data_IF_294853715790
#
_entry.id   IF_294853715790
#
_cell.length_a   1.000
_cell.length_b   1.000
_cell.length_c   1.000
_cell.angle_alpha   90.00
_cell.angle_beta   90.00
_cell.angle_gamma   90.00
#
_symmetry.space_group_name_H-M   'P 1'
#
loop_
_entity.id
_entity.type
_entity.pdbx_description
1 polymer ?
#
# COMPACT_ATOMS: atom_id res chain seq x y z
N UNK A 1 -4.64 21.29 14.22
CA UNK A 1 -4.62 20.00 14.22
C UNK A 1 -4.00 19.56 13.90
N UNK A 2 -3.41 18.11 14.95
CA UNK A 2 -1.84 17.53 14.78
C UNK A 2 -1.93 16.53 13.76
N UNK A 3 -1.04 16.79 12.46
CA UNK A 3 -0.82 15.51 11.87
C UNK A 3 -0.54 14.62 12.64
N UNK A 4 -0.58 13.21 12.49
CA UNK A 4 -0.69 12.00 13.06
C UNK A 4 1.24 11.44 12.46
N UNK A 5 1.88 11.94 12.27
CA UNK A 5 3.41 12.44 12.00
C UNK A 5 3.98 13.12 13.07
N UNK A 6 3.11 14.24 13.09
CA UNK A 6 3.72 14.81 14.45
C UNK A 6 3.23 14.35 15.71
N UNK A 7 2.62 13.72 15.85
CA UNK A 7 1.87 12.52 16.95
C UNK A 7 2.82 11.56 17.43
N UNK A 8 3.58 10.62 16.08
CA UNK A 8 3.75 9.65 16.44
C UNK A 8 5.44 10.83 16.65
N UNK A 9 5.84 11.39 15.65
CA UNK A 9 7.08 11.56 16.24
C UNK A 9 6.79 12.43 18.03
N UNK A 10 6.40 13.16 17.96
CA UNK A 10 6.26 13.26 19.91
C UNK A 10 6.25 12.37 20.80
N UNK A 11 5.70 11.24 20.55
CA UNK A 11 5.82 10.02 21.43
C UNK A 11 6.48 9.19 21.15
N UNK A 12 7.62 9.29 20.47
CA UNK A 12 8.96 8.63 19.78
C UNK A 12 9.78 9.20 20.66
N UNK A 13 9.82 10.74 20.77
CA UNK A 13 10.94 11.38 21.17
C UNK A 13 10.64 11.17 22.87
N UNK A 14 9.18 11.24 23.13
CA UNK A 14 8.64 10.99 24.51
C UNK A 14 9.36 9.56 25.34
N UNK A 15 9.11 8.33 24.31
CA UNK A 15 10.19 7.04 24.51
C UNK A 15 11.33 6.64 24.69
N UNK A 16 12.23 7.83 23.76
CA UNK A 16 13.68 8.29 23.86
C UNK A 16 14.02 9.01 25.26
N UNK A 17 13.24 9.76 25.55
CA UNK A 17 13.67 10.26 27.04
C UNK A 17 13.05 9.08 27.86
N UNK A 18 12.57 8.17 27.58
CA UNK A 18 12.29 7.29 28.75
C UNK A 18 13.52 6.17 29.24
N UNK A 19 13.06 5.18 29.91
CA UNK A 19 13.85 3.90 30.55
C UNK A 19 14.45 3.11 29.08
N UNK A 20 15.14 2.04 29.38
CA UNK A 20 15.94 1.69 28.17
C UNK A 20 14.73 0.71 27.38
N UNK A 21 13.87 0.03 28.27
CA UNK A 21 12.30 -0.74 27.56
C UNK A 21 11.70 0.91 26.46
N UNK A 22 11.64 1.72 27.25
CA UNK A 22 10.96 2.81 26.34
C UNK A 22 12.06 3.14 25.36
N UNK A 23 12.83 3.03 24.90
CA UNK A 23 13.93 3.40 24.46
C UNK A 23 14.26 2.43 23.33
N UNK A 24 14.21 1.48 23.89
CA UNK A 24 14.09 0.13 22.52
C UNK A 24 12.41 0.39 21.96
N UNK A 25 11.79 0.57 22.60
CA UNK A 25 10.31 0.45 22.17
C UNK A 25 10.42 1.84 20.79
N UNK A 26 11.03 2.70 21.26
CA UNK A 26 11.43 4.11 20.28
C UNK A 26 11.67 4.09 19.00
N UNK A 27 12.80 3.14 18.80
CA UNK A 27 13.45 2.70 17.77
C UNK A 27 12.69 1.87 16.96
N UNK A 28 11.85 0.38 17.72
CA UNK A 28 11.18 -0.60 16.93
C UNK A 28 10.27 0.22 15.80
N UNK A 29 9.20 0.80 16.96
CA UNK A 29 8.47 1.81 15.85
C UNK A 29 8.95 2.94 14.80
N UNK A 30 10.01 3.58 14.79
CA UNK A 30 10.41 4.15 14.02
C UNK A 30 10.76 3.17 12.91
N UNK A 31 11.38 2.12 13.26
CA UNK A 31 11.83 1.07 12.26
C UNK A 31 10.80 0.71 11.70
N UNK A 32 9.62 0.07 12.17
CA UNK A 32 8.05 -0.59 11.46
C UNK A 32 8.03 0.11 9.97
N UNK A 33 7.33 1.39 9.73
CA UNK A 33 7.49 1.85 8.58
C UNK A 33 8.30 2.11 7.54
N UNK A 34 9.97 2.11 7.89
CA UNK A 34 10.86 2.25 6.86
C UNK A 34 10.58 0.42 6.27
N UNK A 35 10.82 -0.24 7.81
CA UNK A 35 11.10 -1.70 7.07
C UNK A 35 9.72 -2.65 6.08
N UNK A 36 8.80 -2.07 6.22
CA UNK A 36 7.80 -2.03 5.60
C UNK A 36 7.80 -1.92 4.03
N UNK A 37 7.52 -0.47 3.83
CA UNK A 37 7.70 0.03 2.87
C UNK A 37 8.98 0.21 1.63
N UNK A 38 10.15 -0.81 2.61
CA UNK A 38 11.37 -1.12 1.66
C UNK A 38 11.12 -2.96 1.49
N UNK A 39 10.27 -3.28 2.02
CA UNK A 39 9.84 -4.58 1.13
C UNK A 39 10.83 -5.51 2.56
N UNK A 40 11.12 -5.52 3.43
CA UNK A 40 12.18 -5.75 4.15
C UNK A 40 11.28 -6.58 5.61
N UNK A 41 10.52 -7.80 4.95
CA UNK A 41 9.45 -8.14 5.77
C UNK A 41 9.84 -9.39 6.84
N UNK A 42 10.76 -9.85 6.32
CA UNK A 42 11.46 -10.82 7.23
C UNK A 42 12.23 -10.18 8.57
N UNK A 43 12.59 -8.70 8.63
CA UNK A 43 12.94 -8.15 9.35
C UNK A 43 11.92 -7.30 10.71
N UNK A 44 11.07 -7.44 9.89
CA UNK A 44 9.76 -6.93 10.47
C UNK A 44 9.38 -8.10 11.48
N UNK A 45 9.27 -9.43 10.98
CA UNK A 45 8.27 -10.33 11.15
C UNK A 45 9.48 -10.64 12.94
N UNK A 46 10.89 -10.53 12.61
CA UNK A 46 11.74 -10.46 13.99
C UNK A 46 11.55 -9.52 14.84
N UNK A 47 11.17 -8.62 14.55
CA UNK A 47 10.65 -7.21 15.86
C UNK A 47 9.76 -6.90 16.54
N UNK A 48 8.38 -7.49 15.51
CA UNK A 48 6.76 -7.05 15.87
C UNK A 48 6.59 -7.54 17.19
N UNK A 49 7.08 -8.83 17.37
CA UNK A 49 6.87 -9.64 18.84
C UNK A 49 7.39 -8.82 19.92
N UNK A 50 8.78 -8.76 19.59
CA UNK A 50 9.34 -7.97 20.85
C UNK A 50 8.32 -6.39 21.32
N UNK A 51 8.26 -5.67 19.88
CA UNK A 51 7.46 -4.20 19.62
C UNK A 51 6.38 -4.48 20.58
N UNK A 52 5.70 -5.72 20.44
CA UNK A 52 4.50 -5.84 21.12
C UNK A 52 4.36 -6.16 22.29
N UNK A 53 5.03 -6.56 22.77
CA UNK A 53 5.56 -6.95 24.25
C UNK A 53 5.33 -5.69 24.87
N UNK A 54 6.66 -5.21 24.25
CA UNK A 54 6.55 -3.92 25.14
C UNK A 54 5.78 -2.70 25.12
N UNK A 55 4.79 -2.75 23.62
CA UNK A 55 3.70 -1.73 24.16
C UNK A 55 2.90 -2.08 24.91
N UNK A 56 2.70 -3.37 25.47
CA UNK A 56 1.48 -3.88 26.28
C UNK A 56 2.37 -3.61 27.37
N UNK A 57 3.48 -3.92 27.51
CA UNK A 57 3.71 -3.72 29.05
C UNK A 57 4.50 -2.31 29.64
N UNK A 58 4.09 -1.33 28.24
CA UNK A 58 3.95 0.24 28.72
C UNK A 58 2.37 0.43 29.65
N UNK A 59 1.29 -0.61 28.63
CA UNK A 59 0.15 -0.02 29.03
C UNK A 59 -0.87 1.39 28.16
N UNK A 60 -0.19 1.36 27.23
CA UNK A 60 -0.13 2.33 25.98
C UNK A 60 -0.90 1.88 25.06
N UNK A 61 -2.12 1.61 25.18
CA UNK A 61 -2.94 0.80 24.24
C UNK A 61 -2.83 1.25 22.55
N UNK A 62 -2.33 2.76 22.08
CA UNK A 62 -2.28 3.40 20.84
C UNK A 62 -0.95 2.89 20.26
N UNK A 63 -0.03 2.26 21.21
CA UNK A 63 1.48 1.45 20.82
C UNK A 63 1.13 -0.02 20.60
N UNK A 64 0.41 -0.67 20.99
CA UNK A 64 -0.45 -1.86 20.43
C UNK A 64 -1.03 -1.52 19.23
N UNK A 65 -1.84 -0.59 19.39
CA UNK A 65 -2.66 -0.09 17.50
C UNK A 65 -1.33 -0.15 16.23
N UNK A 66 -0.66 0.41 16.70
CA UNK A 66 0.40 1.43 15.78
C UNK A 66 1.25 0.18 15.19
N UNK A 67 1.95 -0.84 16.29
CA UNK A 67 2.27 -2.08 16.11
C UNK A 67 1.78 -2.99 15.25
N UNK A 68 0.07 -3.35 15.90
CA UNK A 68 -0.35 -4.40 14.95
C UNK A 68 -0.95 -4.36 13.49
N UNK A 69 -0.99 -2.64 13.47
CA UNK A 69 -1.64 -2.14 11.94
C UNK A 69 -0.11 -2.30 10.96
N UNK A 70 0.89 -2.14 11.26
CA UNK A 70 1.68 -1.84 10.44
C UNK A 70 2.37 -3.68 9.90
N UNK A 71 1.87 -4.37 11.32
CA UNK A 71 2.07 -5.86 11.01
C UNK A 71 1.14 -6.22 9.94
N UNK A 72 0.02 -6.13 10.15
CA UNK A 72 -1.22 -6.03 9.14
C UNK A 72 -0.76 -5.33 7.61
N UNK A 73 -0.02 -4.61 7.40
CA UNK A 73 0.35 -3.42 6.27
C UNK A 73 1.10 -4.83 5.59
N UNK A 74 2.47 -5.38 6.53
CA UNK A 74 3.45 -5.84 5.74
C UNK A 74 2.60 -7.16 5.38
N UNK A 75 1.72 -7.95 6.11
CA UNK A 75 0.88 -9.19 5.41
C UNK A 75 0.22 -9.40 4.84
N UNK A 76 -1.15 -8.24 5.15
CA UNK A 76 -1.88 -8.11 4.46
C UNK A 76 -1.55 -7.41 3.10
N UNK A 77 -1.30 -6.37 3.30
CA UNK A 77 -0.66 -5.45 1.48
C UNK A 77 0.10 -5.94 0.93
N UNK A 78 1.34 -6.07 1.64
CA UNK A 78 2.74 -6.34 0.71
C UNK A 78 2.75 -7.68 0.54
N UNK A 79 2.25 -8.99 1.42
CA UNK A 79 1.89 -9.90 1.07
C UNK A 79 1.03 -11.11 0.80
N UNK A 80 -0.12 -10.22 0.38
CA UNK A 80 -0.82 -10.61 0.05
C UNK A 80 -2.04 -12.00 0.88
N UNK A 81 -1.69 -11.70 2.56
CA UNK A 81 -2.47 -12.56 3.60
C UNK A 81 -3.54 -12.05 3.34
N UNK A 82 -4.71 -12.89 3.58
CA UNK A 82 -6.18 -12.31 3.64
C UNK A 82 -7.22 -13.43 4.26
N UNK A 83 -6.22 -14.76 4.75
CA UNK A 83 -7.59 -16.09 5.27
C UNK A 83 -7.40 -15.81 7.02
N UNK A 84 -6.56 -15.83 7.73
CA UNK A 84 -6.90 -15.87 8.90
C UNK A 84 -6.80 -14.10 9.62
N UNK A 85 -6.05 -13.46 8.70
CA UNK A 85 -5.71 -12.03 8.68
C UNK A 85 -7.06 -11.07 8.66
N UNK A 86 -7.93 -11.61 8.05
CA UNK A 86 -9.22 -10.86 8.03
C UNK A 86 -10.00 -10.85 9.37
N UNK A 87 -10.03 -12.20 9.85
CA UNK A 87 -10.36 -11.83 11.20
C UNK A 87 -9.95 -10.65 12.39
N UNK A 88 -8.22 -10.96 12.57
CA UNK A 88 -7.47 -10.16 12.83
C UNK A 88 -7.84 -8.31 12.43
N UNK A 89 -7.99 -8.65 11.42
CA UNK A 89 -8.19 -6.96 10.73
C UNK A 89 -9.55 -6.53 11.39
N UNK A 90 -10.27 -7.26 11.46
CA UNK A 90 -12.16 -6.72 12.40
C UNK A 90 -11.47 -6.80 13.76
N UNK A 91 -11.02 -7.83 14.18
CA UNK A 91 -10.97 -7.57 16.35
C UNK A 91 -9.88 -6.19 16.39
N UNK A 92 -9.01 -5.83 15.22
CA UNK A 92 -7.75 -4.78 14.92
C UNK A 92 -8.88 -3.17 15.08
N UNK A 93 -9.74 -3.52 14.41
CA UNK A 93 -11.16 -2.33 13.43
C UNK A 93 -12.06 -2.19 15.09
N UNK A 94 -12.41 -3.16 15.77
CA UNK A 94 -12.82 -3.20 17.04
C UNK A 94 -11.53 -2.45 17.77
N UNK A 95 -11.00 -3.15 18.26
CA UNK A 95 -10.31 -2.45 19.27
C UNK A 95 -9.94 -0.77 18.94
N UNK A 96 -9.31 -0.46 17.47
CA UNK A 96 -9.58 0.60 17.43
C UNK A 96 -10.88 1.61 17.64
N UNK A 97 -12.02 1.53 17.69
CA UNK A 97 -13.51 1.73 18.09
C UNK A 97 -13.66 2.23 19.40
N UNK A 98 -12.36 1.54 20.31
CA UNK A 98 -12.89 1.53 21.49
C UNK A 98 -13.10 3.15 22.56
N UNK A 99 -13.52 3.32 23.52
CA UNK A 99 -13.41 4.83 23.89
C UNK A 99 -12.00 5.40 23.78
N UNK A 100 -10.83 4.51 24.27
CA UNK A 100 -9.43 4.75 25.15
C UNK A 100 -8.38 4.93 23.92
N UNK A 101 -8.93 4.24 22.46
CA UNK A 101 -8.05 4.06 21.57
C UNK A 101 -8.43 5.05 19.99
N UNK A 102 -10.61 4.99 19.87
CA UNK A 102 -10.58 5.94 18.82
C UNK A 102 -10.27 7.37 18.82
N UNK A 103 -9.39 7.88 19.79
CA UNK A 103 -8.68 9.18 19.63
C UNK A 103 -7.90 9.08 19.15
N UNK A 104 -6.78 7.84 19.24
CA UNK A 104 -5.62 7.24 18.39
C UNK A 104 -5.72 8.05 17.02
N UNK A 105 -4.72 9.08 16.38
CA UNK A 105 -4.58 9.75 15.30
C UNK A 105 -4.63 8.55 14.04
N UNK A 106 -4.33 7.08 14.22
CA UNK A 106 -3.93 5.68 13.47
C UNK A 106 -5.25 5.05 13.52
N UNK A 107 -6.19 5.52 14.39
CA UNK A 107 -7.43 4.75 14.62
C UNK A 107 -7.99 4.95 13.52
N UNK A 108 -8.12 5.51 12.26
CA UNK A 108 -8.44 5.64 10.81
C UNK A 108 -7.80 4.88 10.02
N UNK A 109 -6.49 4.35 10.18
CA UNK A 109 -5.54 3.07 9.33
C UNK A 109 -5.94 1.89 9.13
N UNK A 110 -6.77 1.44 10.42
CA UNK A 110 -6.64 0.06 10.29
C UNK A 110 -8.24 -0.26 9.43
N UNK A 111 -8.73 0.68 9.03
CA UNK A 111 -9.97 0.57 7.85
C UNK A 111 -9.14 0.15 6.45
N UNK A 112 -7.85 0.14 6.33
CA UNK A 112 -7.21 -0.02 5.29
C UNK A 112 -6.70 -1.63 5.40
N UNK A 113 -6.74 -1.80 6.29
CA UNK A 113 -6.25 -3.43 6.72
C UNK A 113 -7.23 -4.25 6.23
N UNK A 114 -8.54 -3.91 6.65
CA UNK A 114 -9.62 -4.31 6.33
C UNK A 114 -10.28 -4.50 4.97
N UNK A 115 -10.21 -3.31 4.63
CA UNK A 115 -10.24 -3.25 3.00
C UNK A 115 -9.22 -3.93 1.83
N UNK A 116 -8.42 -3.70 2.23
CA UNK A 116 -7.29 -4.90 1.69
C UNK A 116 -7.52 -6.66 1.84
N UNK A 117 -7.72 -6.79 3.02
CA UNK A 117 -8.76 -8.33 3.24
C UNK A 117 -9.69 -8.09 2.44
N UNK A 118 -10.29 -7.71 2.76
CA UNK A 118 -11.70 -7.49 1.39
C UNK A 118 -11.39 -8.06 -0.19
N UNK A 119 -10.21 -7.17 -0.59
CA UNK A 119 -9.76 -6.97 -2.03
C UNK A 119 -8.94 -7.96 -2.15
N UNK A 120 -7.92 -8.58 -1.52
CA UNK A 120 -7.42 -9.81 -1.61
C UNK A 120 -8.41 -11.44 -1.67
N UNK A 121 -9.06 -11.12 -0.56
CA UNK A 121 -10.11 -12.42 -1.15
C UNK A 121 -10.93 -12.65 -1.85
N UNK A 122 -11.71 -11.51 -2.09
CA UNK A 122 -12.62 -11.28 -3.26
C UNK A 122 -12.80 -9.76 -3.83
N UNK A 123 -11.85 -9.19 -4.35
CA UNK A 123 -12.06 -7.96 -4.63
C UNK A 123 -13.47 -7.75 -5.50
N UNK A 124 -13.59 -7.78 -6.51
CA UNK A 124 -15.09 -7.56 -7.17
C UNK A 124 -16.20 -7.99 -6.37
N UNK A 125 -16.33 -9.17 -5.53
CA UNK A 125 -17.44 -9.91 -4.55
C UNK A 125 -17.86 -8.82 -3.35
N UNK A 126 -16.77 -7.86 -3.21
CA UNK A 126 -16.76 -7.13 -1.67
C UNK A 126 -16.66 -5.38 -1.92
N UNK A 127 -17.00 -5.48 -3.40
CA UNK A 127 -17.18 -4.01 -3.89
C UNK A 127 -18.23 -3.05 -2.98
N UNK A 128 -19.00 -3.21 -2.70
CA UNK A 128 -19.85 -2.57 -1.83
C UNK A 128 -19.52 -2.60 -0.33
N UNK A 129 -19.27 -3.59 0.22
CA UNK A 129 -17.95 -3.31 1.70
C UNK A 129 -17.20 -2.43 1.46
N UNK A 130 -16.26 -2.79 0.61
CA UNK A 130 -14.82 -1.36 0.17
C UNK A 130 -15.28 0.03 0.03
N UNK A 131 -16.48 0.36 -0.71
CA UNK A 131 -16.61 1.51 -1.02
C UNK A 131 -17.26 2.50 0.27
N UNK A 132 -18.18 1.21 1.25
CA UNK A 132 -18.69 2.08 1.72
C UNK A 132 -17.70 2.40 3.32
N UNK A 133 -16.78 1.16 3.33
CA UNK A 133 -15.68 1.71 4.63
C UNK A 133 -14.93 2.62 4.15
N UNK A 134 -14.38 2.90 3.10
CA UNK A 134 -13.63 3.99 2.72
C UNK A 134 -13.86 5.11 2.70
N UNK A 135 -15.21 4.86 2.21
CA UNK A 135 -16.22 6.43 2.24
C UNK A 135 -16.91 7.03 3.78
N UNK A 136 -17.18 5.91 4.18
CA UNK A 136 -16.96 6.43 5.99
C UNK A 136 -16.17 6.77 6.46
N UNK A 137 -14.88 6.26 6.21
CA UNK A 137 -13.69 7.13 6.94
C UNK A 137 -12.96 8.26 6.33
N UNK A 138 -13.27 8.43 4.87
CA UNK A 138 -13.38 9.81 4.22
C UNK A 138 -14.45 11.17 4.59
N UNK A 139 -15.08 10.47 5.37
CA UNK A 139 -15.77 11.46 5.45
C UNK A 139 -15.64 12.51 7.34
N UNK A 140 -14.65 11.21 8.04
CA UNK A 140 -14.22 11.70 9.02
C UNK A 140 -13.22 12.35 9.63
N UNK A 141 -12.35 12.35 8.32
CA UNK A 141 -11.02 12.36 7.96
C UNK A 141 -11.18 14.12 7.02
N UNK A 142 -9.70 14.53 6.50
CA UNK A 142 -9.26 15.48 5.84
C UNK A 142 -8.16 15.77 5.02
N UNK A 143 -7.51 15.93 4.07
CA UNK A 143 -6.11 15.78 3.07
C UNK A 143 -5.50 15.84 4.41
N UNK A 144 -5.41 16.72 4.99
CA UNK A 144 -4.49 17.16 6.15
C UNK A 144 -3.93 15.44 7.33
N UNK A 145 -4.96 14.82 6.70
CA UNK A 145 -4.51 13.54 7.63
C UNK A 145 -4.03 12.66 6.77
N UNK A 146 -2.29 11.94 6.88
CA UNK A 146 -1.52 10.89 6.38
C UNK A 146 -2.80 10.14 5.33
N UNK A 147 -3.16 9.51 6.57
CA UNK A 147 -4.53 7.85 5.90
C UNK A 147 -5.20 8.63 5.02
N UNK A 148 -5.77 10.11 4.69
CA UNK A 148 -6.53 10.46 3.30
C UNK A 148 -6.11 9.97 2.05
N UNK A 149 -4.58 10.20 1.47
CA UNK A 149 -4.10 9.37 0.18
C UNK A 149 -4.42 7.49 0.36
N UNK A 150 -4.25 7.11 1.64
CA UNK A 150 -3.92 5.52 1.81
C UNK A 150 -5.75 5.22 1.65
N UNK A 151 -6.23 5.87 2.05
CA UNK A 151 -8.12 5.58 2.04
C UNK A 151 -8.54 5.77 0.84
N UNK A 152 -8.35 7.10 0.18
CA UNK A 152 -8.15 7.13 -1.12
C UNK A 152 -8.17 6.45 -1.97
N UNK A 153 -6.64 5.88 -2.01
CA UNK A 153 -6.39 4.53 -2.88
C UNK A 153 -7.27 3.29 -2.90
N UNK A 154 -8.04 3.27 -1.62
CA UNK A 154 -8.66 1.69 -1.53
C UNK A 154 -10.27 1.93 -1.92
N UNK A 155 -10.97 3.10 -1.67
CA UNK A 155 -11.58 3.29 -2.46
C UNK A 155 -11.77 3.77 -4.04
N UNK A 156 -10.49 3.81 -4.55
CA UNK A 156 -9.77 3.77 -5.93
C UNK A 156 -9.83 2.41 -6.37
N UNK A 157 -9.39 1.53 -5.51
CA UNK A 157 -9.26 -0.14 -5.77
C UNK A 157 -10.12 -0.31 -6.09
N UNK A 158 -11.54 -0.25 -5.22
CA UNK A 158 -12.90 -1.29 -5.36
C UNK A 158 -13.29 -0.51 -6.80
N UNK A 159 -13.35 0.77 -6.96
CA UNK A 159 -14.12 1.50 -8.47
C UNK A 159 -13.29 0.29 -9.34
N UNK A 160 -11.95 0.32 -9.30
CA UNK A 160 -11.15 -0.47 -10.17
C UNK A 160 -11.37 -2.07 -10.28
N UNK A 161 -11.93 -2.89 -9.33
CA UNK A 161 -12.25 -4.26 -9.80
C UNK A 161 -14.07 -4.60 -9.65
N UNK A 162 -14.48 -3.26 -9.99
CA UNK A 162 -15.61 -2.97 -10.42
C UNK A 162 -15.72 -2.71 -12.19
N UNK A 163 -14.96 -2.54 -12.70
CA UNK A 163 -14.50 -2.01 -14.23
C UNK A 163 -15.09 -0.71 -14.50
N UNK A 164 -15.11 -0.12 -13.34
CA UNK A 164 -15.23 1.64 -13.32
C UNK A 164 -14.30 2.23 -13.33
N UNK A 165 -13.28 2.67 -14.57
CA UNK A 165 -12.09 3.24 -14.21
C UNK A 165 -12.39 4.60 -14.86
N UNK A 166 -13.52 4.98 -15.32
CA UNK A 166 -13.91 6.34 -15.58
C UNK A 166 -14.30 7.04 -14.22
N UNK A 167 -14.98 6.70 -13.68
CA UNK A 167 -15.20 6.92 -11.92
C UNK A 167 -14.59 7.02 -10.93
N UNK A 168 -13.32 6.04 -11.27
CA UNK A 168 -12.17 5.88 -10.68
C UNK A 168 -11.08 7.37 -10.49
N UNK A 169 -11.52 7.68 -11.78
CA UNK A 169 -10.22 8.67 -12.68
C UNK A 169 -11.22 10.06 -12.03
N UNK A 170 -12.16 9.89 -11.95
CA UNK A 170 -13.07 11.26 -11.55
C UNK A 170 -12.93 11.33 -10.02
N UNK A 171 -13.15 10.26 -9.55
CA UNK A 171 -12.67 10.43 -8.02
C UNK A 171 -11.26 10.86 -7.92
N UNK A 172 -10.44 10.50 -8.25
CA UNK A 172 -9.07 10.82 -8.31
C UNK A 172 -8.40 12.23 -8.47
N UNK A 173 -9.12 12.36 -9.21
CA UNK A 173 -9.28 14.11 -9.64
C UNK A 173 -10.27 15.30 -8.45
N UNK A 174 -11.12 14.53 -7.77
CA UNK A 174 -12.09 15.19 -7.06
C UNK A 174 -10.70 15.29 -5.73
N UNK A 175 -10.01 14.04 -5.23
CA UNK A 175 -9.39 14.08 -3.87
C UNK A 175 -8.39 15.37 -4.31
N UNK A 176 -7.30 14.75 -5.32
CA UNK A 176 -6.66 15.83 -6.06
C UNK A 176 -6.97 17.61 -5.67
N UNK A 177 -8.01 17.47 -5.99
CA UNK A 177 -9.01 19.24 -5.82
C UNK A 177 -8.85 19.38 -4.24
N UNK A 178 -9.32 18.20 -3.69
CA UNK A 178 -9.18 18.69 -2.55
C UNK A 178 -8.27 18.89 -1.62
N UNK A 179 -7.09 17.86 -2.35
CA UNK A 179 -5.86 18.14 -1.42
C UNK A 179 -5.42 19.78 -1.37
N UNK A 180 -5.37 20.50 -2.80
CA UNK A 180 -5.47 21.56 -3.47
C UNK A 180 -6.17 22.42 -2.29
N UNK A 181 -6.89 22.43 -2.40
CA UNK A 181 -7.90 23.50 -1.44
C UNK A 181 -7.25 23.27 -0.31
N UNK A 182 -7.00 22.53 0.60
CA UNK A 182 -6.03 22.44 1.87
C UNK A 182 -4.78 22.85 1.36
N UNK A 183 -4.31 23.49 0.68
CA UNK A 183 -3.09 23.52 0.44
C UNK A 183 -1.89 23.19 0.17
N UNK A 184 -2.28 21.63 -0.09
CA UNK A 184 -1.18 20.32 -0.42
C UNK A 184 -1.37 20.36 -1.72
N UNK A 185 -0.28 20.75 -2.37
CA UNK A 185 -0.09 20.97 -4.12
C UNK A 185 0.52 19.51 -4.60
N UNK A 186 1.00 18.79 -3.67
CA UNK A 186 1.74 17.38 -4.14
C UNK A 186 0.74 16.42 -3.86
N UNK A 187 0.29 15.70 -4.88
CA UNK A 187 -0.06 14.46 -4.69
C UNK A 187 0.44 13.39 -3.72
N UNK A 188 -0.05 12.43 -2.78
CA UNK A 188 0.39 11.49 -2.23
C UNK A 188 0.59 10.11 -3.43
N UNK A 189 1.57 9.20 -2.58
CA UNK A 189 2.45 8.55 -3.58
C UNK A 189 1.02 7.27 -4.25
N UNK A 190 0.52 6.99 -3.30
CA UNK A 190 -0.87 6.28 -4.24
C UNK A 190 -2.16 7.19 -5.04
N UNK A 191 -2.28 8.09 -4.64
CA UNK A 191 -2.72 8.96 -5.60
C UNK A 191 -2.35 9.07 -6.95
N UNK A 192 -1.04 9.21 -6.81
CA UNK A 192 -0.24 9.73 -7.94
C UNK A 192 -0.28 8.42 -9.11
N UNK A 193 -0.48 6.98 -8.33
CA UNK A 193 -0.53 5.96 -9.48
C UNK A 193 -1.66 5.48 -9.97
N UNK A 194 -2.81 5.70 -9.05
CA UNK A 194 -4.16 5.32 -9.14
C UNK A 194 -4.38 6.51 -10.25
N UNK A 195 -3.95 7.91 -10.18
CA UNK A 195 -4.39 8.47 -11.64
C UNK A 195 -3.89 8.12 -12.62
N UNK A 196 -2.43 7.53 -12.85
CA UNK A 196 -1.55 6.74 -14.12
C UNK A 196 -2.60 5.00 -14.19
N UNK A 197 -3.04 4.78 -13.21
CA UNK A 197 -3.79 3.07 -13.28
C UNK A 197 -4.94 3.77 -13.90
N UNK A 198 -5.77 4.19 -13.73
CA UNK A 198 -7.18 4.49 -14.27
C UNK A 198 -7.02 5.19 -15.99
N UNK A 199 -5.93 6.48 -16.24
CA UNK A 199 -5.67 6.63 -17.13
C UNK A 199 -5.32 5.87 -18.47
N UNK A 200 -4.49 4.83 -17.95
CA UNK A 200 -4.09 3.88 -18.54
C UNK A 200 -5.51 2.39 -18.95
N UNK A 201 -6.54 2.24 -17.88
CA UNK A 201 -7.39 1.28 -18.31
C UNK A 201 -8.50 1.99 -19.48
N UNK A 202 -7.99 3.42 -18.96
CA UNK A 202 -9.01 4.20 -20.20
C UNK A 202 -8.38 4.67 -21.69
N UNK A 203 -7.52 3.30 -21.78
CA UNK A 203 -6.73 4.02 -23.42
C UNK A 203 -5.79 5.38 -23.41
N UNK A 204 -5.73 6.18 -22.57
CA UNK A 204 -5.04 7.10 -22.19
C UNK A 204 -3.70 7.35 -21.83
N UNK A 205 -3.20 6.39 -22.38
CA UNK A 205 -1.52 6.09 -21.90
C UNK A 205 -0.62 7.10 -22.17
N UNK A 206 -0.21 7.93 -23.33
CA UNK A 206 -0.07 9.21 -23.23
C UNK A 206 0.56 10.04 -21.92
N UNK A 207 -1.26 10.04 -21.32
CA UNK A 207 -1.50 11.11 -20.16
C UNK A 207 -0.80 10.12 -18.63
N UNK A 208 -1.20 8.66 -18.94
CA UNK A 208 -0.60 8.14 -17.97
C UNK A 208 1.31 8.24 -17.70
N UNK A 209 1.65 7.84 -18.88
CA UNK A 209 3.17 8.51 -18.94
C UNK A 209 3.46 9.88 -18.51
N UNK A 210 3.03 10.81 -18.68
CA UNK A 210 3.28 11.80 -17.95
C UNK A 210 2.60 12.28 -16.36
N UNK A 211 2.19 11.28 -15.62
CA UNK A 211 1.58 11.21 -14.61
C UNK A 211 2.76 10.50 -14.20
N UNK A 212 3.05 9.56 -14.52
CA UNK A 212 4.33 8.92 -13.69
C UNK A 212 5.93 9.36 -14.34
N UNK A 213 6.22 10.03 -15.52
CA UNK A 213 7.70 10.22 -15.21
C UNK A 213 7.29 11.97 -15.00
N UNK A 214 6.32 12.50 -14.27
CA UNK A 214 6.27 13.33 -13.57
C UNK A 214 6.67 13.28 -12.20
N UNK A 215 6.77 12.49 -11.57
CA UNK A 215 7.37 11.91 -10.52
C UNK A 215 8.62 11.45 -10.62
N UNK A 216 9.28 12.38 -9.97
CA UNK A 216 11.39 12.02 -10.23
C UNK A 216 11.49 11.74 -9.26
N UNK A 217 11.28 11.37 -8.28
CA UNK A 217 12.14 11.29 -7.04
C UNK A 217 11.59 10.42 -6.34
N UNK A 218 11.24 8.89 -6.63
CA UNK A 218 10.87 7.82 -6.17
C UNK A 218 11.50 6.92 -5.03
N UNK A 219 12.56 7.25 -5.17
CA UNK A 219 13.55 6.53 -3.79
C UNK A 219 13.11 7.24 -2.61
N UNK A 220 12.50 8.10 -2.06
CA UNK A 220 12.08 8.85 -1.22
C UNK A 220 10.85 8.24 -0.45
N UNK A 221 9.84 7.04 -0.70
CA UNK A 221 9.02 6.53 -0.84
C UNK A 221 9.19 5.05 -0.57
N UNK A 222 10.51 4.56 -0.39
CA UNK A 222 10.59 3.16 -0.12
C UNK A 222 10.28 2.30 -1.34
N UNK A 223 11.00 1.23 -1.17
CA UNK A 223 11.13 0.64 -2.19
C UNK A 223 10.28 -0.12 -3.06
N UNK A 224 8.88 -0.27 -2.14
CA UNK A 224 7.95 -1.05 -2.45
C UNK A 224 7.27 -0.34 -3.41
N UNK A 225 7.57 1.25 -3.29
CA UNK A 225 6.48 2.09 -4.07
C UNK A 225 7.59 2.13 -5.40
N UNK A 226 9.56 2.36 -5.40
CA UNK A 226 9.82 2.18 -6.26
C UNK A 226 9.28 0.83 -7.32
N UNK A 227 9.49 -0.19 -6.68
CA UNK A 227 8.75 -1.15 -7.70
C UNK A 227 7.60 -1.26 -7.93
N UNK A 228 6.35 -0.43 -7.55
CA UNK A 228 5.41 -0.15 -8.20
C UNK A 228 5.03 0.81 -9.15
N UNK A 229 5.98 1.95 -9.25
CA UNK A 229 5.98 3.05 -10.07
C UNK A 229 6.73 2.18 -11.28
N UNK A 230 7.84 1.34 -11.28
CA UNK A 230 8.32 1.37 -12.25
C UNK A 230 7.53 0.09 -12.80
N UNK A 231 6.93 -0.56 -12.51
CA UNK A 231 6.33 -1.83 -13.10
C UNK A 231 4.71 -1.26 -13.84
N UNK A 232 4.51 -0.04 -13.39
CA UNK A 232 3.34 0.68 -13.92
C UNK A 232 3.61 1.19 -15.19
N UNK A 233 5.01 1.89 -14.92
CA UNK A 233 5.43 2.82 -15.77
C UNK A 233 5.92 1.67 -17.18
N UNK A 234 6.03 0.36 -16.88
CA UNK A 234 6.41 -0.44 -18.11
C UNK A 234 5.40 -1.04 -18.80
N UNK A 235 4.02 -0.82 -17.99
CA UNK A 235 2.21 -1.13 -18.41
C UNK A 235 1.84 -0.01 -19.60
N UNK A 236 2.45 1.09 -19.33
CA UNK A 236 2.19 2.50 -19.65
C UNK A 236 3.14 2.58 -20.88
N UNK A 237 4.74 1.70 -21.20
CA UNK A 237 5.18 2.05 -22.15
C UNK A 237 4.11 0.86 -23.05
N UNK A 238 4.39 -0.25 -22.53
CA UNK A 238 3.68 -1.17 -23.19
C UNK A 238 2.68 -0.36 -24.17
N UNK A 239 2.04 0.02 -23.80
CA UNK A 239 0.59 0.49 -24.41
C UNK A 239 0.80 1.48 -25.69
N UNK A 240 1.76 1.72 -24.94
CA UNK A 240 2.20 2.95 -26.12
C UNK A 240 3.38 2.08 -27.83
N UNK A 241 3.57 0.95 -27.44
CA UNK A 241 4.19 -0.08 -28.28
C UNK A 241 5.85 0.69 -28.20
N UNK A 242 6.23 0.98 -26.85
CA UNK A 242 7.86 1.34 -26.83
C UNK A 242 8.76 0.39 -25.82
N UNK A 243 8.07 -1.21 -26.69
CA UNK A 243 8.46 -2.01 -26.14
C UNK A 243 9.98 -2.13 -25.29
N UNK A 244 10.49 -1.38 -26.56
CA UNK A 244 12.57 -1.16 -26.22
C UNK A 244 12.86 -0.86 -24.61
N UNK A 245 12.27 0.20 -24.73
CA UNK A 245 12.05 1.38 -23.47
C UNK A 245 11.40 0.48 -22.08
N UNK A 246 10.19 -0.43 -22.35
CA UNK A 246 9.77 -1.07 -21.15
C UNK A 246 10.78 -2.25 -20.74
N UNK A 247 11.38 -2.93 -22.20
CA UNK A 247 12.07 -4.16 -21.73
C UNK A 247 13.63 -3.56 -20.99
N UNK A 248 13.99 -2.65 -20.97
CA UNK A 248 15.57 -2.17 -20.19
C UNK A 248 14.99 -1.87 -18.82
N UNK A 249 13.81 -1.77 -18.58
CA UNK A 249 13.01 -1.63 -17.36
C UNK A 249 12.50 -2.60 -16.58
N UNK A 250 12.43 -3.74 -17.03
CA UNK A 250 11.87 -4.70 -16.52
C UNK A 250 12.81 -5.42 -15.62
N UNK A 251 12.14 -5.76 -14.09
CA UNK A 251 12.51 -6.42 -13.27
C UNK A 251 12.86 -7.69 -13.08
N UNK A 252 14.19 -8.68 -12.68
CA UNK A 252 13.97 -9.64 -12.67
C UNK A 252 13.46 -10.47 -12.03
N UNK A 253 13.07 -11.91 -11.90
CA UNK A 253 12.18 -12.39 -11.09
C UNK A 253 12.46 -12.53 -9.61
N UNK A 254 13.53 -12.17 -9.37
CA UNK A 254 14.49 -12.41 -7.98
C UNK A 254 13.99 -11.18 -7.14
N UNK A 255 13.59 -10.09 -7.99
CA UNK A 255 13.64 -8.74 -7.39
C UNK A 255 12.11 -8.62 -6.82
N UNK A 256 10.93 -9.35 -7.43
CA UNK A 256 9.96 -9.73 -7.39
C UNK A 256 9.13 -10.95 -5.76
N UNK A 257 10.09 -11.94 -6.52
CA UNK A 257 9.23 -13.00 -5.50
C UNK A 257 9.22 -12.97 -4.13
N UNK A 258 9.62 -12.25 -3.70
CA UNK A 258 9.40 -12.35 -1.82
C UNK A 258 8.22 -11.37 -1.60
N UNK A 259 7.37 -10.63 -2.44
CA UNK A 259 6.55 -9.59 -2.28
C UNK A 259 5.41 -9.74 -3.40
N UNK A 260 4.32 -10.58 -3.04
CA UNK A 260 3.06 -10.76 -3.79
C UNK A 260 2.43 -9.37 -4.25
N UNK A 261 2.27 -8.38 -3.69
CA UNK A 261 1.90 -7.17 -4.21
C UNK A 261 1.93 -6.98 -5.63
N UNK A 262 3.62 -7.27 -5.98
CA UNK A 262 4.10 -6.85 -6.86
C UNK A 262 4.02 -7.87 -8.21
N UNK A 263 2.97 -9.03 -8.01
CA UNK A 263 3.00 -10.08 -8.94
C UNK A 263 2.24 -10.02 -10.45
N UNK A 264 1.20 -9.88 -9.70
CA UNK A 264 -0.16 -9.26 -10.80
C UNK A 264 0.16 -8.02 -12.11
N UNK A 265 0.86 -7.35 -11.45
CA UNK A 265 1.52 -5.77 -13.00
C UNK A 265 2.67 -6.88 -13.28
N UNK A 266 3.26 -7.56 -12.53
CA UNK A 266 5.06 -7.64 -12.99
C UNK A 266 4.21 -9.34 -14.12
N UNK A 267 3.42 -9.70 -13.58
CA UNK A 267 2.89 -10.95 -14.87
C UNK A 267 2.34 -10.28 -15.81
N UNK A 268 1.64 -9.07 -15.74
CA UNK A 268 0.81 -8.12 -17.21
C UNK A 268 1.74 -8.20 -18.12
N UNK A 269 2.78 -7.67 -17.24
CA UNK A 269 4.09 -6.80 -18.65
C UNK A 269 4.65 -8.54 -18.85
N UNK A 270 5.21 -9.05 -18.01
CA UNK A 270 5.74 -10.42 -18.43
C UNK A 270 4.84 -11.19 -20.25
N UNK A 271 3.49 -10.85 -20.02
CA UNK A 271 3.06 -11.70 -20.67
C UNK A 271 2.73 -11.29 -21.96
N UNK A 272 2.78 -9.71 -21.99
CA UNK A 272 2.70 -8.71 -23.02
C UNK A 272 4.28 -9.12 -23.54
N UNK A 273 5.23 -8.61 -22.81
CA UNK A 273 6.47 -8.89 -23.63
C UNK A 273 6.69 -10.56 -24.27
N UNK A 274 6.39 -11.82 -24.05
CA UNK A 274 6.22 -12.65 -24.69
C UNK A 274 5.14 -12.69 -25.32
N UNK A 275 3.93 -12.43 -25.77
CA UNK A 275 2.65 -11.74 -26.74
C UNK A 275 3.64 -11.27 -27.85
N UNK A 276 4.25 -10.31 -27.38
CA UNK A 276 5.39 -9.72 -28.65
C UNK A 276 6.67 -10.11 -29.12
N UNK A 277 6.91 -11.13 -28.30
CA UNK A 277 8.11 -12.20 -28.86
C UNK A 277 9.58 -11.45 -28.34
N UNK A 278 9.26 -10.33 -27.34
CA UNK A 278 10.39 -10.03 -26.77
C UNK A 278 11.42 -11.12 -26.09
N UNK A 279 10.44 -12.18 -25.41
CA UNK A 279 10.82 -13.03 -24.64
C UNK A 279 10.22 -14.38 -24.94
N UNK A 280 10.81 -15.22 -24.76
CA UNK A 280 10.36 -16.48 -25.04
C UNK A 280 9.51 -17.22 -23.80
N UNK A 281 8.51 -17.89 -24.45
CA UNK A 281 7.39 -18.78 -23.97
C UNK A 281 7.96 -19.95 -23.41
N UNK A 282 9.10 -20.30 -22.69
CA UNK A 282 9.17 -21.47 -22.27
C UNK A 282 9.40 -22.49 -20.89
N UNK A 283 9.76 -23.22 -20.45
CA UNK A 283 9.41 -23.68 -19.42
C UNK A 283 10.20 -23.06 -17.93
N UNK A 284 10.63 -22.35 -18.28
CA UNK A 284 11.98 -21.59 -16.79
C UNK A 284 11.15 -20.51 -16.97
N UNK A 285 10.27 -19.62 -17.57
CA UNK A 285 8.74 -18.89 -16.99
C UNK A 285 7.99 -19.50 -16.01
N UNK A 286 7.72 -20.89 -17.03
CA UNK A 286 6.67 -21.83 -16.25
C UNK A 286 6.89 -21.68 -14.73
N UNK A 287 8.34 -21.96 -14.29
CA UNK A 287 9.06 -22.44 -12.97
C UNK A 287 8.91 -21.00 -12.43
N UNK A 288 9.13 -19.74 -12.97
CA UNK A 288 9.09 -18.51 -11.87
C UNK A 288 7.90 -18.87 -12.00
N UNK A 289 6.65 -18.49 -12.58
CA UNK A 289 5.17 -18.51 -12.44
C UNK A 289 4.54 -19.21 -10.99
N UNK A 290 4.97 -20.49 -11.32
CA UNK A 290 4.88 -21.37 -10.36
C UNK A 290 5.88 -20.99 -9.20
N UNK A 291 6.74 -20.74 -8.74
CA UNK A 291 7.37 -20.34 -7.49
C UNK A 291 6.53 -18.86 -6.94
N UNK A 292 6.26 -18.13 -7.77
CA UNK A 292 5.32 -17.31 -7.37
C UNK A 292 3.94 -17.64 -7.01
N UNK A 293 2.84 -18.44 -7.43
CA UNK A 293 1.84 -19.26 -7.01
C UNK A 293 2.25 -19.84 -5.50
N UNK A 294 2.78 -20.70 -5.57
CA UNK A 294 3.47 -21.43 -4.25
C UNK A 294 3.56 -20.05 -3.16
N UNK A 295 4.15 -18.85 -3.23
CA UNK A 295 4.32 -17.63 -2.09
C UNK A 295 3.14 -17.46 -2.12
N UNK A 296 2.29 -17.32 -2.50
CA UNK A 296 0.55 -17.13 -2.66
C UNK A 296 0.03 -18.12 -1.25
N UNK A 297 0.16 -19.26 -1.86
CA UNK A 297 -0.26 -20.67 -0.83
C UNK A 297 0.28 -20.74 0.44
N UNK A 298 1.36 -20.17 0.62
CA UNK A 298 2.11 -20.15 2.47
C UNK A 298 1.53 -19.17 3.07
#
# INVERSE_FOLDING_TARGET
MSDLWGWVESAIERLQAGDQQQQRLAMLLEALPELIGDDEHTRVDAIVPEALALARNLDERWLELFVRHWNLQSRVLHRYQAGEELREAVDLLEFASREDTRACPQSVCVVQDLACCYSISDGPGYVAERLAVARETLARINPGWPCFDCISAEYFSALMDDDRPREALEFVEAQSRALAEHGILTLGSNLVLDQARALLALGRAEEALAVVDGKRDTARYGDSYVMDHRNLRISVLLALGRDEEALELQPPASAIIDTPSHYETWLDNLALFIARGHIDNHWRVGVVVLELQRRLER
#
